data_IF_447347564666
#
_entry.id   IF_447347564666
#
_cell.length_a   1.000
_cell.length_b   1.000
_cell.length_c   1.000
_cell.angle_alpha   90.00
_cell.angle_beta   90.00
_cell.angle_gamma   90.00
#
_symmetry.space_group_name_H-M   'P 1'
#
loop_
_entity.id
_entity.type
_entity.pdbx_description
1 polymer ?
#
# COMPACT_ATOMS: atom_id res chain seq x y z
N UNK A 1 32.49 27.68 -22.65
CA UNK A 1 32.56 27.55 -21.07
C UNK A 1 30.85 27.78 -20.87
N UNK A 2 29.84 28.16 -21.81
CA UNK A 2 28.67 27.90 -21.67
C UNK A 2 27.63 26.44 -21.90
N UNK A 3 29.16 25.28 -22.31
CA UNK A 3 28.24 24.16 -22.29
C UNK A 3 28.99 23.08 -20.63
N UNK A 4 29.51 23.54 -20.26
CA UNK A 4 30.17 22.90 -18.99
C UNK A 4 29.13 23.24 -18.04
N UNK A 5 28.61 24.42 -17.96
CA UNK A 5 27.35 24.61 -16.67
C UNK A 5 26.27 23.89 -16.72
N UNK A 6 26.09 23.83 -18.08
CA UNK A 6 24.55 22.86 -18.58
C UNK A 6 25.20 21.31 -18.17
N UNK A 7 26.44 21.00 -18.10
CA UNK A 7 26.81 19.10 -17.69
C UNK A 7 26.61 19.52 -16.25
N UNK A 8 27.22 20.56 -15.66
CA UNK A 8 26.75 20.68 -13.97
C UNK A 8 25.17 20.74 -13.42
N UNK A 9 24.72 21.54 -14.21
CA UNK A 9 22.96 21.56 -14.27
C UNK A 9 21.87 20.55 -13.73
N UNK A 10 22.77 19.72 -15.08
CA UNK A 10 21.77 17.94 -15.15
C UNK A 10 22.66 17.30 -14.22
N UNK A 11 23.61 17.12 -14.04
CA UNK A 11 24.39 16.26 -13.08
C UNK A 11 24.06 16.42 -11.41
N UNK A 12 23.24 17.93 -11.36
CA UNK A 12 22.86 18.25 -9.66
C UNK A 12 21.31 17.50 -9.25
N UNK A 13 20.76 17.45 -10.35
CA UNK A 13 18.94 17.02 -10.45
C UNK A 13 19.07 15.42 -10.05
N UNK A 14 20.29 14.41 -10.69
CA UNK A 14 20.78 13.17 -10.77
C UNK A 14 20.64 12.77 -8.92
N UNK A 15 21.54 13.41 -8.44
CA UNK A 15 22.16 13.14 -6.97
C UNK A 15 20.66 12.91 -5.70
N UNK A 16 19.55 13.94 -6.45
CA UNK A 16 18.62 13.95 -5.20
C UNK A 16 17.21 12.67 -5.25
N UNK A 17 17.84 12.21 -6.33
CA UNK A 17 16.29 11.51 -6.76
C UNK A 17 16.94 9.90 -6.35
N UNK A 18 17.78 9.68 -5.35
CA UNK A 18 17.80 8.17 -4.19
C UNK A 18 18.00 7.78 -2.67
N UNK A 19 17.20 8.71 -2.67
CA UNK A 19 16.84 8.50 -0.67
C UNK A 19 15.54 7.93 -0.50
N UNK A 20 15.13 6.70 -0.90
CA UNK A 20 13.80 6.03 -0.42
C UNK A 20 13.97 4.29 -0.08
N UNK A 21 14.53 4.50 1.21
CA UNK A 21 14.81 3.02 1.70
C UNK A 21 14.13 2.89 2.95
N UNK A 22 12.87 2.31 2.19
CA UNK A 22 11.63 1.97 3.12
C UNK A 22 12.16 0.45 3.31
N UNK A 23 12.75 0.62 4.76
CA UNK A 23 12.80 -0.73 5.33
C UNK A 23 11.13 -1.48 6.00
N UNK A 24 10.99 -2.14 5.50
CA UNK A 24 9.95 -2.72 5.85
C UNK A 24 9.73 -3.15 7.47
N UNK A 25 8.82 -2.90 8.02
CA UNK A 25 9.10 -2.89 9.90
C UNK A 25 8.53 -4.33 9.67
N UNK A 26 8.88 -4.72 10.16
CA UNK A 26 8.31 -6.93 10.31
C UNK A 26 6.84 -6.34 11.19
N UNK A 27 6.69 -5.38 11.76
CA UNK A 27 5.39 -5.27 12.34
C UNK A 27 4.32 -5.12 11.63
N UNK A 28 4.09 -4.82 9.92
CA UNK A 28 3.23 -5.06 9.19
C UNK A 28 1.95 -6.47 8.85
N UNK A 29 1.85 -6.62 9.69
CA UNK A 29 0.66 -7.85 9.84
C UNK A 29 -0.91 -7.14 9.78
N UNK A 30 -2.10 -8.37 8.95
CA UNK A 30 -3.10 -7.46 9.35
C UNK A 30 -3.86 -7.48 10.66
N UNK A 31 -3.56 -7.70 11.39
CA UNK A 31 -4.19 -7.66 12.51
C UNK A 31 -3.51 -6.24 13.48
N UNK A 32 -2.34 -6.04 13.16
CA UNK A 32 -1.60 -4.82 13.47
C UNK A 32 -1.69 -3.30 12.58
N UNK A 33 -2.26 -4.18 11.60
CA UNK A 33 -2.78 -2.74 10.15
C UNK A 33 -3.91 -2.41 10.73
N UNK A 34 -4.95 -3.39 11.01
CA UNK A 34 -6.25 -2.85 11.80
C UNK A 34 -6.08 -2.40 12.94
N UNK A 35 -5.20 -2.51 13.74
CA UNK A 35 -5.46 -1.95 15.44
C UNK A 35 -4.59 -0.13 14.89
N UNK A 36 -3.78 -0.26 14.14
CA UNK A 36 -3.50 0.88 13.01
C UNK A 36 -3.88 1.89 12.25
N UNK A 37 -4.97 2.14 11.87
CA UNK A 37 -5.89 2.90 10.80
C UNK A 37 -5.28 3.85 10.20
N UNK A 38 -4.31 4.87 11.18
CA UNK A 38 -3.82 5.81 10.47
C UNK A 38 -2.69 4.99 9.67
N UNK A 39 -2.26 4.21 9.93
CA UNK A 39 -0.52 3.78 9.42
C UNK A 39 -1.46 2.74 8.39
N UNK A 40 -2.31 2.00 8.62
CA UNK A 40 -3.01 1.52 7.34
C UNK A 40 -3.37 2.24 5.76
N UNK A 41 -3.71 3.96 6.16
CA UNK A 41 -4.37 4.79 4.92
C UNK A 41 -3.22 5.09 4.25
N UNK A 42 -1.86 5.29 5.06
CA UNK A 42 -0.97 5.83 4.67
C UNK A 42 0.12 5.14 3.98
N UNK A 43 -0.18 3.16 3.92
CA UNK A 43 0.49 2.08 3.40
C UNK A 43 -0.06 2.26 2.03
N UNK A 44 -1.61 2.63 2.36
CA UNK A 44 -2.96 2.21 0.98
C UNK A 44 -2.29 3.33 -0.35
N UNK A 45 -1.74 4.75 0.44
CA UNK A 45 -1.45 5.52 -0.35
C UNK A 45 -0.15 5.22 -1.27
N UNK A 46 1.12 4.73 -0.44
CA UNK A 46 2.31 4.26 -0.82
C UNK A 46 1.87 3.60 -1.31
N UNK A 47 1.32 2.52 -2.29
CA UNK A 47 1.58 1.16 -2.56
C UNK A 47 0.27 1.33 -4.03
N UNK A 48 -0.98 2.21 -3.84
CA UNK A 48 -1.15 3.38 -4.97
C UNK A 48 -0.17 4.08 -5.64
N UNK A 49 0.42 4.73 -5.23
CA UNK A 49 1.49 5.70 -5.90
C UNK A 49 2.69 5.15 -6.69
N UNK A 50 3.38 4.43 -5.44
CA UNK A 50 4.44 3.04 -6.17
C UNK A 50 4.53 1.79 -5.70
N UNK A 51 3.87 1.16 -5.96
CA UNK A 51 4.06 -0.74 -5.51
C UNK A 51 5.24 -1.45 -5.82
N UNK A 52 5.86 -0.97 -6.70
CA UNK A 52 7.25 -1.69 -6.98
C UNK A 52 8.18 -1.25 -5.50
N UNK A 53 8.40 0.03 -4.96
CA UNK A 53 9.16 0.24 -4.43
C UNK A 53 8.78 -0.30 -2.83
N UNK A 54 7.13 -0.41 -2.54
CA UNK A 54 6.54 -0.49 -1.15
C UNK A 54 6.75 -2.36 -0.99
N UNK A 55 6.98 -2.73 -2.37
CA UNK A 55 6.39 -4.50 -2.60
C UNK A 55 5.29 -4.99 -2.08
N UNK A 56 5.05 -6.19 -3.15
CA UNK A 56 4.27 -6.97 -3.76
C UNK A 56 3.08 -7.78 -2.51
N UNK A 57 4.29 -8.52 -1.76
CA UNK A 57 3.67 -8.94 -0.49
C UNK A 57 2.81 -7.78 0.59
N UNK A 58 3.55 -6.77 0.60
CA UNK A 58 3.13 -5.79 1.95
C UNK A 58 1.88 -5.24 1.40
N UNK A 59 1.69 -4.96 0.05
CA UNK A 59 0.30 -3.92 -0.17
C UNK A 59 -0.87 -5.56 -0.52
N UNK A 60 -0.32 -6.79 -0.44
CA UNK A 60 -1.49 -7.38 -0.43
C UNK A 60 -1.92 -7.68 0.95
N UNK A 61 -1.07 -7.47 1.62
CA UNK A 61 -1.21 -7.64 3.50
C UNK A 61 -2.28 -6.56 3.40
N UNK A 62 -2.01 -5.16 3.15
CA UNK A 62 -2.68 -3.71 3.19
C UNK A 62 -4.39 -3.72 2.37
N UNK A 63 -3.97 -4.94 1.24
CA UNK A 63 -5.10 -5.12 0.62
C UNK A 63 -6.21 -5.81 1.84
N UNK A 64 -5.98 -7.32 2.44
CA UNK A 64 -6.31 -7.93 3.19
C UNK A 64 -6.65 -7.28 4.55
N UNK A 65 -6.37 -6.21 4.86
CA UNK A 65 -6.30 -5.33 6.08
C UNK A 65 -7.86 -4.43 5.58
N UNK A 66 -7.53 -4.09 4.60
CA UNK A 66 -8.89 -3.21 3.97
C UNK A 66 -9.94 -3.42 4.33
N UNK A 67 -9.81 -4.65 3.42
CA UNK A 67 -11.02 -5.76 3.20
C UNK A 67 -11.81 -6.15 4.37
N UNK A 68 -11.00 -6.20 5.23
CA UNK A 68 -11.16 -6.99 6.62
C UNK A 68 -11.80 -6.11 6.97
N UNK A 69 -11.42 -4.75 7.69
CA UNK A 69 -11.44 -3.60 7.99
C UNK A 69 -13.81 -3.41 7.57
N UNK A 70 -13.37 -3.17 6.33
CA UNK A 70 -14.77 -2.82 5.41
C UNK A 70 -16.16 -4.42 5.49
N UNK A 71 -15.38 -4.93 5.47
CA UNK A 71 -16.32 -6.13 5.32
C UNK A 71 -16.42 -6.93 6.77
N UNK A 72 -15.25 -6.88 8.02
CA UNK A 72 -15.00 -7.64 8.84
C UNK A 72 -15.41 -8.90 8.94
N UNK A 73 -16.19 -9.69 9.76
CA UNK A 73 -16.17 -11.53 9.45
C UNK A 73 -17.33 -11.71 8.69
N UNK A 74 -17.80 -10.76 8.09
CA UNK A 74 -19.14 -11.35 7.05
C UNK A 74 -20.23 -11.24 7.92
N UNK A 75 -21.52 -11.45 6.88
CA UNK A 75 -22.57 -12.40 7.53
C UNK A 75 -23.11 -13.60 6.73
N UNK A 76 -22.70 -14.44 7.60
CA UNK A 76 -22.87 -15.82 7.00
C UNK A 76 -24.07 -15.86 6.48
N UNK A 77 -24.09 -16.65 5.04
CA UNK A 77 -24.98 -16.88 4.27
C UNK A 77 -26.46 -17.64 4.61
N UNK A 78 -27.37 -16.84 4.88
CA UNK A 78 -28.44 -17.92 5.39
C UNK A 78 -29.55 -18.40 4.64
N UNK A 79 -29.24 -19.52 3.82
CA UNK A 79 -30.13 -19.95 2.56
C UNK A 79 -31.51 -19.51 3.33
N UNK A 80 -31.98 -19.30 2.55
CA UNK A 80 -34.00 -19.44 2.65
C UNK A 80 -33.87 -21.04 2.83
N UNK A 81 -34.88 -21.62 3.57
CA UNK A 81 -35.72 -22.82 4.05
C UNK A 81 -36.40 -23.27 2.94
N UNK A 82 -37.13 -22.41 2.22
CA UNK A 82 -37.88 -22.66 0.87
C UNK A 82 -37.56 -22.16 0.05
N UNK A 83 -37.43 -23.03 -1.44
CA UNK A 83 -36.88 -22.51 -2.41
C UNK A 83 -38.26 -21.10 -2.88
N UNK A 84 -37.65 -20.36 -3.69
CA UNK A 84 -37.82 -19.24 -4.15
C UNK A 84 -38.80 -19.18 -5.20
N UNK A 85 -40.09 -18.54 -5.08
CA UNK A 85 -41.30 -18.79 -5.67
C UNK A 85 -40.51 -17.35 -6.97
N UNK A 86 -40.81 -18.23 -8.59
CA UNK A 86 -40.53 -17.22 -9.75
C UNK A 86 -42.25 -17.52 -10.34
#
# INVERSE_FOLDING_TARGET
MRNLMFSFRVFSCIVLWCIGSGAVPATETVESLLANPKRLKELRQQCHDDWDRVGNALCNRVGHATTKQFLGTGTPYTPPKTPPKF
#
